data_IF_759891240999
#
_entry.id   IF_759891240999
#
_cell.length_a   1.000
_cell.length_b   1.000
_cell.length_c   1.000
_cell.angle_alpha   90.00
_cell.angle_beta   90.00
_cell.angle_gamma   90.00
#
_symmetry.space_group_name_H-M   'P 1'
#
loop_
_entity.id
_entity.type
_entity.pdbx_description
1 polymer ?
#
# COMPACT_ATOMS: atom_id res chain seq x y z
N UNK A 1 -10.33 -5.16 -2.42
CA UNK A 1 -9.66 -4.82 -1.63
C UNK A 1 -10.14 -5.67 -0.07
N UNK A 2 -11.02 -5.11 0.33
CA UNK A 2 -11.77 -5.90 1.92
C UNK A 2 -11.90 -6.95 2.00
N UNK A 3 -12.30 -7.53 0.68
CA UNK A 3 -12.22 -9.25 0.59
C UNK A 3 -10.98 -9.72 0.99
N UNK A 4 -9.71 -9.18 0.24
CA UNK A 4 -8.55 -9.90 0.24
C UNK A 4 -7.87 -9.13 1.46
N UNK A 5 -8.17 -8.31 2.13
CA UNK A 5 -7.44 -8.08 3.96
C UNK A 5 -8.30 -9.21 4.81
N UNK A 6 -9.40 -9.06 4.06
CA UNK A 6 -10.37 -10.16 5.35
C UNK A 6 -9.69 -12.02 5.23
N UNK A 7 -9.24 -12.07 4.11
CA UNK A 7 -9.07 -13.53 3.41
C UNK A 7 -7.57 -13.64 4.18
N UNK A 8 -6.56 -12.53 3.66
CA UNK A 8 -5.05 -11.76 4.44
C UNK A 8 -5.32 -12.22 5.78
N UNK A 9 -5.72 -11.66 6.46
CA UNK A 9 -5.87 -11.59 8.16
C UNK A 9 -6.42 -12.57 8.72
N UNK A 10 -7.55 -13.21 7.92
CA UNK A 10 -8.11 -14.37 9.21
C UNK A 10 -7.18 -16.26 8.72
N UNK A 11 -6.94 -16.40 6.99
CA UNK A 11 -6.11 -17.80 7.22
C UNK A 11 -4.63 -17.55 7.08
N UNK A 12 -3.97 -16.42 6.65
CA UNK A 12 -2.35 -16.12 5.88
C UNK A 12 -1.89 -15.79 7.55
N UNK A 13 -2.31 -14.22 7.89
CA UNK A 13 -1.64 -14.50 9.06
C UNK A 13 -1.33 -15.13 10.68
N UNK A 14 -2.46 -15.83 10.99
CA UNK A 14 -2.33 -16.96 12.23
C UNK A 14 -1.48 -18.11 11.30
N UNK A 15 -1.35 -19.00 10.41
CA UNK A 15 -0.35 -19.62 9.57
C UNK A 15 0.92 -19.14 10.05
N UNK A 16 1.01 -18.41 8.72
CA UNK A 16 2.26 -17.18 9.29
C UNK A 16 3.20 -17.06 10.60
N UNK A 17 2.22 -16.80 11.81
CA UNK A 17 2.65 -16.36 12.56
C UNK A 17 2.92 -17.45 13.46
N UNK A 18 2.18 -18.69 13.79
CA UNK A 18 2.64 -20.16 14.58
C UNK A 18 3.94 -20.55 13.92
N UNK A 19 4.10 -20.32 12.24
CA UNK A 19 5.09 -21.09 12.04
C UNK A 19 6.77 -20.07 12.28
N UNK A 20 6.55 -19.04 12.21
CA UNK A 20 7.74 -18.25 12.57
C UNK A 20 8.11 -18.43 14.00
N UNK A 21 7.13 -19.12 14.97
CA UNK A 21 7.39 -18.93 16.51
C UNK A 21 7.65 -20.58 16.53
N UNK A 22 7.59 -21.35 15.70
CA UNK A 22 8.08 -22.99 15.67
C UNK A 22 9.65 -22.67 15.02
N UNK A 23 9.80 -21.77 14.20
CA UNK A 23 11.26 -21.75 13.43
C UNK A 23 12.10 -20.53 14.01
N UNK A 24 12.01 -19.50 14.48
CA UNK A 24 12.32 -18.47 15.33
C UNK A 24 12.69 -17.44 13.96
N UNK A 25 12.07 -17.76 12.90
CA UNK A 25 12.56 -16.72 11.87
C UNK A 25 11.80 -15.30 11.77
N UNK A 26 12.44 -14.33 11.61
CA UNK A 26 12.22 -12.91 11.94
C UNK A 26 11.77 -12.17 10.45
N UNK A 27 12.08 -12.84 9.49
CA UNK A 27 12.36 -12.21 8.22
C UNK A 27 11.25 -13.24 7.12
N UNK A 28 10.06 -13.16 6.56
CA UNK A 28 9.39 -13.66 5.60
C UNK A 28 10.30 -15.20 4.39
N UNK A 29 12.26 -14.07 3.96
CA UNK A 29 12.82 -15.42 3.38
C UNK A 29 12.89 -16.18 4.35
N UNK A 30 13.83 -15.96 5.65
CA UNK A 30 13.64 -16.69 6.66
C UNK A 30 12.74 -17.90 6.86
N UNK A 31 11.93 -17.42 7.52
CA UNK A 31 10.60 -18.65 7.43
C UNK A 31 10.09 -19.52 6.16
N UNK A 32 9.90 -18.71 4.71
CA UNK A 32 10.31 -19.90 3.65
C UNK A 32 10.86 -21.10 3.45
N UNK A 33 12.32 -20.64 3.70
CA UNK A 33 13.75 -21.25 3.77
C UNK A 33 14.01 -22.13 4.41
N UNK A 34 13.17 -22.05 6.08
CA UNK A 34 13.60 -22.77 6.86
C UNK A 34 13.71 -24.13 6.40
N UNK A 35 13.35 -25.08 6.35
CA UNK A 35 13.75 -26.43 6.09
C UNK A 35 14.42 -26.89 4.82
N UNK A 36 15.21 -25.81 4.06
CA UNK A 36 16.50 -25.94 3.26
C UNK A 36 17.51 -26.74 3.76
N UNK A 37 18.48 -27.04 2.94
CA UNK A 37 19.84 -26.93 3.46
C UNK A 37 20.70 -25.78 3.73
N UNK A 38 21.57 -25.65 4.18
CA UNK A 38 22.63 -24.96 4.85
C UNK A 38 22.92 -23.98 3.51
N UNK A 39 23.37 -24.86 2.98
CA UNK A 39 24.07 -23.98 1.27
C UNK A 39 23.29 -22.85 0.43
N UNK A 40 21.76 -23.64 0.34
CA UNK A 40 20.67 -23.60 -0.64
C UNK A 40 19.92 -22.41 -0.16
N UNK A 41 19.64 -22.35 1.59
CA UNK A 41 19.22 -21.59 1.82
C UNK A 41 19.81 -19.87 2.20
N UNK A 42 21.51 -20.34 2.18
CA UNK A 42 22.19 -18.64 2.29
C UNK A 42 22.26 -17.98 0.68
N UNK A 43 21.60 -19.70 -0.51
CA UNK A 43 21.82 -18.40 -1.96
C UNK A 43 20.04 -17.94 -1.90
N UNK A 44 19.20 -18.19 -1.76
CA UNK A 44 17.80 -18.29 -1.88
C UNK A 44 17.52 -16.95 -0.78
N UNK A 45 17.97 -16.60 0.22
CA UNK A 45 18.02 -15.82 1.40
C UNK A 45 18.60 -14.52 0.63
N UNK A 46 19.68 -14.58 0.07
CA UNK A 46 20.32 -13.49 -0.90
C UNK A 46 19.70 -13.12 -1.69
N UNK A 47 19.41 -14.08 -2.85
CA UNK A 47 18.43 -13.52 -3.71
C UNK A 47 16.80 -12.91 -3.67
N UNK A 48 16.86 -13.67 -2.53
CA UNK A 48 15.09 -12.84 -1.75
C UNK A 48 15.35 -11.60 -1.47
N UNK A 49 17.06 -11.34 -0.77
CA UNK A 49 16.62 -9.76 -0.27
C UNK A 49 17.16 -9.16 -1.07
N UNK A 50 17.79 -9.43 -2.11
CA UNK A 50 18.39 -8.33 -3.57
C UNK A 50 16.91 -7.91 -4.21
N UNK A 51 16.39 -9.17 -4.27
CA UNK A 51 14.40 -8.60 -5.48
C UNK A 51 13.91 -8.03 -4.74
N UNK A 52 13.60 -8.03 -2.84
CA UNK A 52 12.94 -7.00 -1.93
C UNK A 52 13.35 -5.94 -1.97
N UNK A 53 14.44 -5.21 -1.75
CA UNK A 53 15.38 -4.50 -1.70
C UNK A 53 15.17 -4.08 -2.80
N UNK A 54 15.21 -4.54 -4.52
CA UNK A 54 15.34 -3.84 -5.75
C UNK A 54 13.77 -3.23 -6.01
N UNK A 55 12.43 -4.38 -5.24
CA UNK A 55 11.35 -3.65 -5.19
C UNK A 55 11.24 -2.60 -4.86
N UNK A 56 11.64 -2.86 -3.50
CA UNK A 56 11.44 -1.96 -2.57
C UNK A 56 12.26 -0.28 -2.38
N UNK A 57 13.54 -0.32 -3.62
CA UNK A 57 13.33 1.03 -3.99
C UNK A 57 12.86 1.77 -5.05
N UNK A 58 12.36 0.71 -6.19
CA UNK A 58 11.24 1.40 -7.19
C UNK A 58 10.03 1.71 -6.50
N UNK A 59 9.66 0.93 -5.34
CA UNK A 59 7.96 1.45 -4.83
C UNK A 59 8.32 3.37 -3.85
N UNK A 60 9.42 3.20 -3.25
CA UNK A 60 9.97 4.64 -3.13
C UNK A 60 10.25 5.37 -4.04
N UNK A 61 10.80 5.19 -4.88
CA UNK A 61 10.77 5.77 -6.07
C UNK A 61 9.53 6.55 -6.59
N UNK A 62 8.62 5.70 -6.79
CA UNK A 62 7.46 5.59 -7.32
C UNK A 62 6.55 6.24 -6.66
N UNK A 63 6.82 6.25 -4.75
CA UNK A 63 5.72 7.31 -4.04
C UNK A 63 6.71 8.60 -4.08
N UNK A 64 7.55 8.58 -4.41
CA UNK A 64 8.00 10.27 -4.24
C UNK A 64 7.64 10.79 -5.79
N UNK A 65 7.66 10.37 -6.76
CA UNK A 65 6.78 10.60 -7.76
C UNK A 65 5.44 10.85 -8.13
N UNK A 66 4.92 10.46 -7.10
CA UNK A 66 3.24 10.64 -7.07
C UNK A 66 3.32 12.27 -6.28
N UNK A 67 4.26 11.90 -4.82
CA UNK A 67 4.05 13.04 -4.30
C UNK A 67 4.81 14.13 -4.77
N UNK A 68 5.46 14.00 -5.77
CA UNK A 68 6.18 15.51 -6.21
C UNK A 68 5.40 16.22 -7.73
N UNK A 69 4.59 15.31 -8.36
CA UNK A 69 3.28 15.47 -9.28
C UNK A 69 2.07 16.08 -8.73
N UNK A 70 2.50 15.72 -7.12
CA UNK A 70 0.86 16.18 -6.86
C UNK A 70 1.28 17.74 -6.12
N UNK A 71 2.64 18.06 -5.38
CA UNK A 71 3.29 19.41 -5.32
C UNK A 71 3.61 20.47 -6.53
N UNK A 72 4.09 20.00 -6.82
CA UNK A 72 3.81 20.37 -8.17
C UNK A 72 2.68 21.22 -8.99
N UNK A 73 1.86 20.71 -8.92
CA UNK A 73 0.85 21.01 -9.26
C UNK A 73 -0.08 22.12 -8.53
N UNK A 74 0.02 21.71 -6.86
CA UNK A 74 -0.53 22.32 -5.86
C UNK A 74 0.34 23.62 -6.05
N UNK A 75 1.77 23.81 -5.80
CA UNK A 75 2.43 25.24 -5.68
C UNK A 75 3.27 25.46 -7.15
N UNK A 76 2.58 25.01 -7.99
CA UNK A 76 2.92 25.66 -9.44
C UNK A 76 4.55 25.68 -10.16
N UNK A 77 5.25 25.01 -9.42
CA UNK A 77 6.72 24.56 -9.70
C UNK A 77 7.35 23.41 -10.08
N UNK A 78 8.46 23.46 -10.71
CA UNK A 78 8.91 22.48 -11.71
C UNK A 78 8.92 21.09 -10.49
N UNK A 79 8.38 19.93 -10.94
CA UNK A 79 8.14 18.21 -10.22
C UNK A 79 9.53 18.12 -10.06
N UNK A 80 10.78 18.03 -10.44
CA UNK A 80 11.89 18.24 -9.89
C UNK A 80 12.64 18.83 -8.51
N UNK A 81 11.56 20.00 -8.72
CA UNK A 81 12.28 21.00 -7.83
C UNK A 81 11.41 20.68 -6.45
N UNK A 82 9.87 20.31 -6.33
CA UNK A 82 8.86 19.36 -6.05
C UNK A 82 9.57 18.04 -5.40
N UNK A 83 10.03 17.04 -5.79
CA UNK A 83 10.12 16.12 -5.15
C UNK A 83 11.62 15.99 -4.31
N UNK A 84 12.89 17.27 -4.58
CA UNK A 84 13.55 17.25 -3.65
C UNK A 84 13.35 18.11 -2.75
N UNK A 85 12.01 19.41 -3.00
CA UNK A 85 11.71 19.99 -1.69
C UNK A 85 11.10 18.47 -0.47
N UNK A 86 10.16 17.94 -1.22
CA UNK A 86 9.68 17.00 -0.44
C UNK A 86 10.69 16.08 0.25
N UNK A 87 11.64 15.62 -0.45
CA UNK A 87 12.90 14.79 0.47
C UNK A 87 13.40 15.98 1.10
N UNK A 88 13.72 16.95 1.00
CA UNK A 88 14.52 17.18 2.00
C UNK A 88 13.46 17.63 3.62
N UNK A 89 12.29 18.08 2.90
CA UNK A 89 11.36 17.97 4.59
C UNK A 89 11.51 16.73 5.17
N UNK A 90 11.51 15.31 4.25
CA UNK A 90 11.44 14.47 5.08
C UNK A 90 12.93 14.42 5.79
N UNK A 91 13.99 14.50 4.93
CA UNK A 91 15.57 13.98 5.39
C UNK A 91 15.70 15.12 6.84
N UNK A 92 14.82 16.11 6.70
CA UNK A 92 15.43 16.93 8.48
C UNK A 92 14.45 16.30 9.57
N UNK A 93 13.17 16.28 8.90
CA UNK A 93 12.47 15.71 10.55
C UNK A 93 12.70 14.80 10.80
N UNK A 94 13.42 13.60 9.68
CA UNK A 94 14.14 12.28 10.36
C UNK A 94 15.14 12.63 11.04
N UNK A 95 15.77 13.02 10.54
CA UNK A 95 17.69 13.18 11.34
C UNK A 95 17.45 13.99 12.32
N UNK A 96 16.67 14.95 13.07
CA UNK A 96 16.10 15.46 14.15
C UNK A 96 15.40 15.21 15.20
N UNK A 97 14.57 14.38 14.55
CA UNK A 97 13.49 13.85 15.76
C UNK A 97 13.27 12.47 16.29
N UNK A 98 14.15 11.47 15.45
CA UNK A 98 14.28 10.58 15.60
C UNK A 98 13.31 9.10 16.05
N UNK A 99 12.94 8.37 16.15
CA UNK A 99 11.83 7.45 16.68
C UNK A 99 10.61 8.38 16.61
N UNK A 100 10.74 9.13 17.88
CA UNK A 100 9.39 9.87 18.18
C UNK A 100 8.64 10.96 17.34
N UNK A 101 9.60 11.48 16.46
CA UNK A 101 9.11 12.47 15.32
C UNK A 101 8.34 11.66 13.88
N UNK A 102 8.91 10.26 13.97
CA UNK A 102 8.20 8.94 13.09
C UNK A 102 6.94 8.98 13.13
N UNK A 103 7.23 8.12 14.58
CA UNK A 103 5.62 7.80 15.21
C UNK A 103 4.61 9.43 15.56
N UNK A 104 4.85 9.74 15.28
CA UNK A 104 4.28 11.36 15.35
C UNK A 104 3.30 11.72 13.97
N UNK A 105 4.32 11.74 13.04
CA UNK A 105 3.98 11.67 11.66
C UNK A 105 2.98 10.90 11.48
N UNK A 106 3.13 9.61 12.05
CA UNK A 106 2.30 8.41 11.23
C UNK A 106 0.87 8.41 12.24
N UNK A 107 0.79 8.69 13.33
CA UNK A 107 -0.47 9.52 14.06
C UNK A 107 -0.90 10.32 13.00
N UNK A 108 -0.78 11.46 13.07
CA UNK A 108 -1.17 12.49 11.98
C UNK A 108 -1.49 11.98 10.99
N UNK A 109 -1.13 11.23 10.27
CA UNK A 109 -0.96 10.55 8.77
C UNK A 109 -2.46 9.55 9.07
N UNK A 110 -2.05 8.87 10.23
CA UNK A 110 -3.71 8.08 10.20
C UNK A 110 -4.97 8.62 10.33
N UNK A 111 -4.84 10.21 11.11
CA UNK A 111 -6.02 10.72 11.51
C UNK A 111 -6.44 11.25 10.52
N UNK A 112 -5.61 11.94 9.67
CA UNK A 112 -5.74 12.84 8.48
C UNK A 112 -6.59 11.98 7.37
N UNK A 113 -5.90 10.82 7.09
CA UNK A 113 -6.18 9.79 5.89
C UNK A 113 -8.16 9.26 6.66
N UNK A 114 -8.24 9.64 7.86
CA UNK A 114 -9.52 9.08 8.93
C UNK A 114 -10.49 10.00 8.43
N UNK A 115 -10.24 11.44 8.39
CA UNK A 115 -10.74 12.69 8.18
C UNK A 115 -11.27 12.68 6.61
N UNK A 116 -9.98 12.26 5.92
CA UNK A 116 -10.24 12.28 4.23
C UNK A 116 -11.15 11.28 4.12
N UNK A 117 -11.26 10.14 4.33
CA UNK A 117 -11.96 9.26 4.06
C UNK A 117 -13.38 9.08 4.51
N UNK A 118 -13.78 10.13 4.94
CA UNK A 118 -15.41 10.40 5.87
C UNK A 118 -15.81 11.80 4.78
N UNK A 119 -14.87 13.02 4.98
CA UNK A 119 -15.14 13.98 4.31
C UNK A 119 -15.08 14.24 2.74
N UNK A 120 -14.45 13.30 2.33
CA UNK A 120 -14.12 13.65 0.84
C UNK A 120 -15.51 13.00 -0.32
N UNK A 121 -15.61 11.56 0.28
CA UNK A 121 -17.06 11.12 -0.23
C UNK A 121 -18.59 12.27 -0.22
N UNK A 122 -18.28 12.34 1.42
CA UNK A 122 -19.16 13.50 1.39
C UNK A 122 -19.45 14.99 0.25
N UNK A 123 -18.24 15.32 0.48
CA UNK A 123 -17.81 16.75 -0.51
C UNK A 123 -17.88 16.09 -1.53
N UNK A 124 -17.81 15.19 -2.41
CA UNK A 124 -18.47 14.99 -3.79
C UNK A 124 -19.40 14.50 -4.00
N UNK A 125 -20.88 14.04 -2.74
CA UNK A 125 -21.73 14.27 -2.92
C UNK A 125 -22.49 15.47 -3.03
N UNK A 126 -22.11 16.47 -2.55
CA UNK A 126 -22.58 18.04 -2.65
C UNK A 126 -22.15 18.30 -3.40
N UNK A 127 -20.95 18.34 -3.85
CA UNK A 127 -20.92 19.15 -5.67
C UNK A 127 -20.97 18.77 -6.45
N UNK A 128 -21.63 17.11 -6.54
CA UNK A 128 -22.38 16.51 -7.53
C UNK A 128 -24.02 16.50 -7.28
N UNK A 129 -24.71 17.52 -6.51
CA UNK A 129 -26.05 17.67 -6.15
C UNK A 129 -26.58 16.45 -5.44
N UNK A 130 -26.18 15.75 -4.60
CA UNK A 130 -26.53 14.36 -3.98
C UNK A 130 -26.75 13.20 -5.35
N UNK A 131 -26.72 11.88 -4.60
CA UNK A 131 -26.98 10.71 -4.95
C UNK A 131 -27.75 10.87 -6.61
N UNK A 132 -28.53 11.65 -6.36
CA UNK A 132 -29.36 11.46 -8.02
C UNK A 132 -27.88 12.63 -9.01
N UNK A 133 -27.19 13.58 -8.73
CA UNK A 133 -26.00 13.95 -9.75
C UNK A 133 -24.39 13.01 -9.79
N UNK A 134 -24.64 12.19 -8.86
CA UNK A 134 -23.53 11.31 -8.85
C UNK A 134 -23.77 10.21 -9.79
N UNK A 135 -24.76 9.24 -9.93
CA UNK A 135 -25.39 8.53 -10.75
C UNK A 135 -25.09 8.47 -12.11
N UNK A 136 -25.14 10.13 -13.15
CA UNK A 136 -24.84 10.28 -14.05
C UNK A 136 -23.27 10.46 -14.79
N UNK A 137 -22.72 11.27 -13.39
CA UNK A 137 -21.48 11.55 -13.62
C UNK A 137 -20.35 10.25 -13.39
N UNK A 138 -21.24 9.28 -12.88
CA UNK A 138 -20.83 7.85 -12.64
C UNK A 138 -20.72 7.12 -14.33
N UNK A 139 -22.01 6.98 -14.79
CA UNK A 139 -22.10 6.55 -16.33
C UNK A 139 -21.63 7.05 -17.10
N UNK A 140 -21.08 8.72 -16.80
CA UNK A 140 -20.67 9.54 -17.92
C UNK A 140 -19.03 9.08 -17.90
N UNK A 141 -18.26 8.67 -16.97
CA UNK A 141 -17.15 8.85 -16.69
C UNK A 141 -16.77 7.17 -17.05
N UNK A 142 -17.71 6.32 -17.30
CA UNK A 142 -17.44 4.77 -17.47
C UNK A 142 -17.61 4.50 -18.88
N UNK A 143 -17.07 5.64 -19.65
CA UNK A 143 -17.77 5.51 -21.44
C UNK A 143 -18.28 5.12 -21.84
N UNK A 144 -18.88 4.97 -22.93
CA UNK A 144 -20.00 4.52 -24.42
C UNK A 144 -20.93 3.19 -24.08
N UNK A 145 -21.57 2.84 -23.91
CA UNK A 145 -22.47 1.67 -24.16
C UNK A 145 -21.55 0.45 -24.58
N UNK A 146 -20.61 0.66 -25.53
CA UNK A 146 -19.58 -0.56 -26.29
C UNK A 146 -18.41 -0.18 -25.56
N UNK A 147 -17.76 0.47 -24.76
CA UNK A 147 -16.87 0.19 -23.87
C UNK A 147 -17.10 -0.59 -22.60
N UNK A 148 -18.44 -0.66 -21.99
CA UNK A 148 -19.11 -1.40 -21.03
C UNK A 148 -19.54 -2.96 -21.08
N UNK A 149 -19.56 -3.50 -22.75
CA UNK A 149 -19.54 -4.79 -23.05
C UNK A 149 -18.71 -5.59 -22.06
N UNK A 150 -18.99 -6.72 -22.11
CA UNK A 150 -18.50 -7.96 -21.70
C UNK A 150 -16.69 -8.23 -21.91
N UNK A 151 -16.93 -8.05 -23.58
CA UNK A 151 -15.65 -7.40 -24.40
C UNK A 151 -15.06 -6.31 -24.47
N UNK A 152 -15.73 -5.29 -24.05
CA UNK A 152 -15.29 -4.44 -24.07
C UNK A 152 -14.07 -3.79 -23.26
N UNK A 153 -13.15 -2.54 -23.65
CA UNK A 153 -11.29 -2.04 -22.94
C UNK A 153 -11.96 -1.86 -21.60
N UNK A 154 -12.96 -1.46 -21.13
CA UNK A 154 -13.03 -1.00 -19.41
C UNK A 154 -13.85 -2.25 -19.20
N UNK A 155 -14.83 -2.47 -19.09
CA UNK A 155 -15.46 -3.60 -18.39
C UNK A 155 -15.01 -5.06 -18.95
N UNK A 156 -14.00 -5.69 -20.24
CA UNK A 156 -13.40 -6.57 -20.44
C UNK A 156 -11.81 -7.35 -19.71
N UNK A 157 -11.08 -6.81 -20.43
CA UNK A 157 -9.46 -6.95 -19.57
C UNK A 157 -9.25 -5.90 -18.84
N UNK A 158 -8.60 -4.62 -18.90
CA UNK A 158 -8.84 -3.63 -17.97
C UNK A 158 -9.82 -3.36 -16.37
N UNK A 159 -10.97 -4.09 -16.81
CA UNK A 159 -11.92 -4.46 -15.64
C UNK A 159 -11.31 -5.91 -14.69
N UNK A 160 -11.76 -6.67 -15.29
CA UNK A 160 -10.38 -7.81 -14.77
C UNK A 160 -8.88 -7.56 -14.06
N UNK A 161 -8.37 -6.83 -15.26
CA UNK A 161 -7.35 -6.31 -14.45
C UNK A 161 -7.11 -5.40 -13.12
N UNK A 162 -8.58 -4.33 -13.29
CA UNK A 162 -8.55 -3.63 -11.86
C UNK A 162 -9.00 -4.23 -11.07
N UNK A 163 -9.80 -5.35 -11.25
CA UNK A 163 -10.64 -6.46 -10.16
C UNK A 163 -9.25 -7.04 -9.17
N UNK A 164 -8.37 -7.66 -10.38
CA UNK A 164 -7.63 -8.47 -9.24
C UNK A 164 -6.51 -7.57 -8.97
N UNK A 165 -5.81 -5.92 -9.71
CA UNK A 165 -5.14 -4.79 -9.30
C UNK A 165 -5.51 -4.91 -7.91
N UNK A 166 -7.15 -4.65 -7.51
CA UNK A 166 -7.69 -4.16 -6.25
C UNK A 166 -7.42 -5.24 -4.97
N UNK A 167 -7.54 -6.36 -5.62
CA UNK A 167 -7.53 -7.92 -4.83
C UNK A 167 -5.85 -8.03 -4.34
N UNK A 168 -5.01 -8.34 -5.32
CA UNK A 168 -3.81 -8.10 -5.18
C UNK A 168 -3.13 -7.54 -3.73
N UNK A 169 -3.41 -5.90 -3.46
CA UNK A 169 -3.10 -5.18 -2.63
C UNK A 169 -3.34 -5.64 -1.25
N UNK A 170 -4.24 -6.11 -1.14
CA UNK A 170 -5.22 -6.89 0.33
C UNK A 170 -3.86 -7.99 0.74
N UNK A 171 -3.37 -8.72 -0.42
CA UNK A 171 -2.54 -9.78 -0.05
C UNK A 171 -1.08 -9.16 0.57
N UNK A 172 -0.45 -8.11 0.25
CA UNK A 172 0.31 -7.62 0.48
C UNK A 172 0.70 -7.25 1.99
N UNK A 173 -0.23 -7.50 2.81
CA UNK A 173 -0.22 -7.36 4.29
C UNK A 173 0.20 -7.99 5.45
N UNK A 174 0.31 -9.55 4.87
CA UNK A 174 1.20 -10.58 5.81
C UNK A 174 2.90 -10.44 6.02
N UNK A 175 3.11 -9.72 5.05
CA UNK A 175 4.74 -9.54 5.12
C UNK A 175 4.99 -8.52 5.85
N UNK A 176 4.02 -7.71 6.75
CA UNK A 176 4.80 -6.62 7.49
C UNK A 176 5.35 -7.23 8.76
N UNK A 177 6.39 -6.98 9.26
CA UNK A 177 7.08 -7.25 10.59
C UNK A 177 5.87 -6.95 11.76
N UNK A 178 5.44 -6.47 12.06
CA UNK A 178 4.53 -6.13 13.36
C UNK A 178 3.38 -7.60 13.06
N UNK A 179 3.05 -7.97 11.70
CA UNK A 179 2.43 -9.18 12.29
C UNK A 179 3.37 -10.40 12.39
N UNK A 180 4.53 -10.10 11.64
CA UNK A 180 5.09 -11.36 12.79
C UNK A 180 5.79 -11.25 14.09
N UNK A 181 6.14 -10.35 14.77
CA UNK A 181 6.20 -9.74 16.18
C UNK A 181 5.28 -9.73 17.37
N UNK A 182 4.78 -11.23 17.64
CA UNK A 182 4.42 -11.26 18.84
C UNK A 182 4.11 -10.50 20.32
N UNK A 183 5.08 -9.25 20.25
CA UNK A 183 5.12 -8.12 21.40
C UNK A 183 3.99 -7.06 21.61
N UNK A 184 3.23 -7.31 21.12
CA UNK A 184 1.77 -6.00 20.85
C UNK A 184 0.46 -7.03 21.01
N UNK A 185 0.37 -8.57 21.16
CA UNK A 185 -1.06 -9.31 21.41
C UNK A 185 -0.70 -9.43 22.77
N UNK A 186 0.03 -9.05 23.83
CA UNK A 186 -0.14 -9.84 25.15
C UNK A 186 -0.31 -8.87 26.08
N UNK A 187 -1.06 -7.78 25.60
CA UNK A 187 -1.34 -6.74 26.51
C UNK A 187 -2.77 -5.64 25.78
N UNK A 188 -3.88 -6.78 25.21
CA UNK A 188 -4.86 -6.65 25.34
C UNK A 188 -5.93 -7.64 25.76
#
# INVERSE_FOLDING_TARGET
>A
MLFGYFVSWTWIAPKLMELSKKTGAVSLPQLLFHDFNESDKKMLMRLSTIIITSTLILYVAAQFQAAGTTFATILGISQSASVILGALVILIYTFIGGFWAVSLTDSIQAVLMFCIAIFLPLLLLMVAGGFSGVNLAFWETIGTPEENSLTGVYAGMLGIGFIIGNISIGFGYPGQPFVVNDSWLRKI
#
